data_IF_474339885406
#
_entry.id   IF_474339885406
#
_cell.length_a   1.000
_cell.length_b   1.000
_cell.length_c   1.000
_cell.angle_alpha   90.00
_cell.angle_beta   90.00
_cell.angle_gamma   90.00
#
_symmetry.space_group_name_H-M   'P 1'
#
loop_
_entity.id
_entity.type
_entity.pdbx_description
1 polymer ?
#
# COMPACT_ATOMS: atom_id res chain seq x y z
N UNK A 1 -17.83 -31.84 -24.79
CA UNK A 1 -18.93 -31.25 -24.00
C UNK A 1 -18.98 -31.53 -22.53
N UNK A 2 -18.68 -32.92 -21.81
CA UNK A 2 -18.94 -33.09 -20.65
C UNK A 2 -18.02 -32.67 -19.89
N UNK A 3 -16.39 -32.67 -20.28
CA UNK A 3 -15.34 -31.90 -19.66
C UNK A 3 -15.10 -30.41 -19.38
N UNK A 4 -16.04 -29.97 -20.72
CA UNK A 4 -16.06 -28.30 -20.72
C UNK A 4 -16.85 -27.71 -19.67
N UNK A 5 -18.45 -28.34 -19.49
CA UNK A 5 -19.30 -28.23 -18.47
C UNK A 5 -19.05 -28.52 -17.15
N UNK A 6 -18.41 -29.18 -16.76
CA UNK A 6 -17.66 -29.62 -15.58
C UNK A 6 -16.59 -28.30 -14.96
N UNK A 7 -15.49 -28.22 -15.79
CA UNK A 7 -14.27 -27.48 -16.18
C UNK A 7 -15.53 -25.84 -15.65
N UNK A 8 -16.25 -25.42 -16.30
CA UNK A 8 -17.08 -24.26 -16.31
C UNK A 8 -18.09 -23.99 -15.06
N UNK A 9 -18.61 -25.66 -14.71
CA UNK A 9 -19.23 -25.82 -13.43
C UNK A 9 -18.13 -24.86 -11.66
N UNK A 10 -16.70 -25.63 -12.62
CA UNK A 10 -15.74 -25.73 -11.17
C UNK A 10 -15.76 -24.66 -11.01
N UNK A 11 -15.58 -23.40 -12.28
CA UNK A 11 -14.81 -22.57 -12.11
C UNK A 11 -16.12 -21.30 -11.41
N UNK A 12 -17.40 -21.52 -11.77
CA UNK A 12 -18.43 -21.10 -11.18
C UNK A 12 -18.92 -20.87 -9.41
N UNK A 13 -18.37 -22.50 -9.30
CA UNK A 13 -18.33 -22.82 -8.17
C UNK A 13 -17.05 -22.16 -6.88
N UNK A 14 -16.00 -22.27 -7.89
CA UNK A 14 -14.91 -21.07 -7.30
C UNK A 14 -15.54 -19.53 -6.68
N UNK A 15 -15.97 -18.85 -8.07
CA UNK A 15 -16.49 -17.81 -8.27
C UNK A 15 -17.35 -17.87 -6.91
N UNK A 16 -18.13 -18.29 -6.77
CA UNK A 16 -19.52 -18.22 -5.60
C UNK A 16 -18.51 -18.54 -4.33
N UNK A 17 -17.92 -19.40 -4.16
CA UNK A 17 -17.47 -19.04 -2.76
C UNK A 17 -16.44 -18.20 -2.47
N UNK A 18 -15.63 -18.00 -3.53
CA UNK A 18 -14.68 -16.72 -3.52
C UNK A 18 -15.17 -15.31 -3.03
N UNK A 19 -16.77 -15.06 -4.08
CA UNK A 19 -16.84 -13.97 -3.52
C UNK A 19 -18.22 -13.69 -2.17
N UNK A 20 -18.64 -15.32 -1.79
CA UNK A 20 -19.27 -15.40 -0.17
C UNK A 20 -18.12 -14.97 0.51
N UNK A 21 -16.30 -16.00 0.75
CA UNK A 21 -15.67 -15.36 1.40
C UNK A 21 -15.73 -14.07 1.86
N UNK A 22 -15.81 -13.23 0.22
CA UNK A 22 -15.07 -11.85 0.59
C UNK A 22 -15.93 -11.49 1.44
N UNK A 23 -17.90 -11.35 0.69
CA UNK A 23 -18.67 -10.84 1.55
C UNK A 23 -18.64 -10.75 2.83
N UNK A 24 -18.51 -12.00 3.34
CA UNK A 24 -18.92 -12.32 4.82
C UNK A 24 -17.77 -11.77 5.53
N UNK A 25 -16.94 -11.66 5.03
CA UNK A 25 -15.52 -11.04 5.60
C UNK A 25 -15.77 -9.68 5.76
N UNK A 26 -15.96 -8.70 4.73
CA UNK A 26 -15.92 -7.73 4.62
C UNK A 26 -17.69 -6.97 5.43
N UNK A 27 -18.73 -8.17 5.74
CA UNK A 27 -19.24 -7.88 6.34
C UNK A 27 -19.54 -7.82 8.28
N UNK A 28 -18.33 -8.88 8.18
CA UNK A 28 -17.54 -9.07 9.52
C UNK A 28 -17.22 -8.11 10.03
N UNK A 29 -15.61 -7.62 9.33
CA UNK A 29 -15.31 -6.10 9.54
C UNK A 29 -16.03 -5.20 9.77
N UNK A 30 -16.91 -5.12 8.62
CA UNK A 30 -18.05 -3.40 9.27
C UNK A 30 -18.59 -3.88 10.00
N UNK A 31 -19.33 -5.14 10.41
CA UNK A 31 -20.55 -4.96 11.35
C UNK A 31 -19.14 -4.91 13.11
N UNK A 32 -18.43 -5.52 13.08
CA UNK A 32 -17.57 -5.55 14.35
C UNK A 32 -17.30 -4.18 14.35
N UNK A 33 -16.48 -3.23 13.41
CA UNK A 33 -16.71 -1.97 13.56
C UNK A 33 -17.73 -1.15 14.25
N UNK A 34 -19.17 -1.25 13.54
CA UNK A 34 -20.06 -0.89 13.76
C UNK A 34 -20.70 -1.09 15.39
N UNK A 35 -20.54 -2.19 15.73
CA UNK A 35 -20.90 -2.96 17.15
C UNK A 35 -19.93 -1.62 18.03
N UNK A 36 -18.69 -2.06 17.69
CA UNK A 36 -17.29 -1.68 18.46
C UNK A 36 -17.94 0.17 18.92
N UNK A 37 -18.42 0.85 18.07
CA UNK A 37 -18.77 2.14 17.90
C UNK A 37 -20.33 2.54 18.92
N UNK A 38 -20.85 1.86 19.01
CA UNK A 38 -22.12 1.70 19.42
C UNK A 38 -22.04 1.32 21.08
N UNK A 39 -21.36 0.08 20.96
CA UNK A 39 -20.71 -0.13 22.40
C UNK A 39 -19.74 0.82 23.42
N UNK A 40 -18.71 1.48 22.14
CA UNK A 40 -18.24 2.69 23.12
C UNK A 40 -18.96 3.89 23.10
N UNK A 41 -19.99 4.27 22.67
CA UNK A 41 -20.97 5.52 22.62
C UNK A 41 -22.13 5.63 23.79
N UNK A 42 -22.70 4.01 24.03
CA UNK A 42 -23.38 3.25 25.28
C UNK A 42 -22.63 3.58 26.53
N UNK A 43 -21.27 2.70 26.51
CA UNK A 43 -20.23 3.07 27.57
C UNK A 43 -19.99 4.18 27.97
N UNK A 44 -19.85 5.53 26.68
CA UNK A 44 -19.26 6.84 27.25
C UNK A 44 -21.23 7.78 27.69
N UNK A 45 -22.35 7.06 27.41
CA UNK A 45 -23.70 7.02 27.73
C UNK A 45 -23.62 6.97 29.11
N UNK A 46 -23.74 5.88 29.51
CA UNK A 46 -23.75 5.26 30.69
C UNK A 46 -23.39 5.61 31.99
N UNK A 47 -21.66 5.55 31.32
CA UNK A 47 -20.22 5.88 32.19
C UNK A 47 -19.79 7.18 32.39
N UNK A 48 -20.18 8.24 31.73
CA UNK A 48 -19.96 9.11 32.23
C UNK A 48 -20.43 10.07 33.78
N UNK A 49 -19.84 9.83 34.57
CA UNK A 49 -19.86 10.69 35.70
C UNK A 49 -19.14 11.75 35.19
N UNK A 50 -19.87 13.17 35.66
CA UNK A 50 -18.98 14.57 35.71
C UNK A 50 -17.42 14.22 36.27
N UNK A 51 -16.65 13.79 35.18
CA UNK A 51 -15.02 14.13 35.81
C UNK A 51 -14.51 15.04 34.56
N UNK A 52 -14.25 16.30 35.08
CA UNK A 52 -13.49 17.36 34.03
C UNK A 52 -11.99 16.93 34.02
N UNK A 53 -11.59 15.58 33.55
CA UNK A 53 -10.41 14.94 33.16
C UNK A 53 -9.97 16.54 32.12
N UNK A 54 -9.17 17.72 33.05
CA UNK A 54 -8.26 18.43 32.99
C UNK A 54 -7.37 17.34 31.70
N UNK A 55 -7.25 17.58 30.64
CA UNK A 55 -6.03 17.02 29.76
C UNK A 55 -5.03 17.08 30.05
N UNK A 56 -4.02 16.59 30.63
CA UNK A 56 -3.03 16.78 31.86
C UNK A 56 -2.30 17.46 29.96
N UNK A 57 -1.94 18.63 30.02
CA UNK A 57 -0.53 19.65 29.59
C UNK A 57 0.61 18.36 29.32
N UNK A 58 0.59 17.68 27.76
CA UNK A 58 1.56 17.06 27.65
C UNK A 58 2.89 17.82 27.86
N UNK A 59 3.14 17.09 28.77
CA UNK A 59 4.88 17.54 28.59
C UNK A 59 5.33 17.85 27.95
N UNK A 60 5.81 19.23 27.61
CA UNK A 60 6.80 19.17 26.61
C UNK A 60 8.35 18.51 26.81
N UNK A 61 8.40 17.52 26.07
CA UNK A 61 9.73 16.67 26.63
C UNK A 61 10.26 16.41 25.12
N UNK A 62 11.18 16.85 24.61
CA UNK A 62 12.20 16.82 23.30
C UNK A 62 11.18 16.37 22.17
N UNK A 63 9.91 16.60 21.74
CA UNK A 63 9.46 16.06 20.74
C UNK A 63 9.71 16.51 19.57
N UNK A 64 10.18 18.27 19.61
CA UNK A 64 10.25 18.89 18.48
C UNK A 64 11.27 18.28 17.28
N UNK A 65 12.27 17.65 17.56
CA UNK A 65 13.36 17.29 17.08
C UNK A 65 12.85 15.51 16.18
N UNK A 66 11.98 14.90 15.93
CA UNK A 66 12.01 13.26 15.70
C UNK A 66 11.34 13.80 14.09
N UNK A 67 11.60 12.91 13.26
CA UNK A 67 11.03 12.75 12.33
C UNK A 67 9.67 11.62 12.75
N UNK A 68 8.72 12.67 11.52
CA UNK A 68 7.49 11.56 11.82
C UNK A 68 7.78 10.15 11.11
N UNK A 69 6.75 9.02 11.29
CA UNK A 69 6.62 7.90 10.74
C UNK A 69 5.24 7.82 10.42
N UNK A 70 4.91 7.91 8.81
CA UNK A 70 3.68 7.69 8.20
C UNK A 70 3.72 6.08 7.42
N UNK A 71 2.14 5.84 8.04
CA UNK A 71 1.71 4.29 7.69
C UNK A 71 1.04 4.35 6.11
N UNK A 72 1.25 3.78 5.49
CA UNK A 72 0.83 4.06 4.30
C UNK A 72 -0.13 2.68 4.11
N UNK A 73 -1.16 2.39 4.16
CA UNK A 73 -2.26 1.20 3.83
C UNK A 73 -2.22 1.23 2.78
N UNK A 74 -2.44 -0.77 2.36
CA UNK A 74 -2.77 -0.78 0.64
C UNK A 74 -4.28 -1.06 0.10
N UNK A 75 -4.55 -1.82 -0.82
CA UNK A 75 -5.55 -1.80 -1.16
C UNK A 75 -6.78 -2.21 -0.26
N UNK A 76 -7.85 -1.58 -0.26
CA UNK A 76 -8.94 -1.71 1.10
C UNK A 76 -9.03 -1.38 2.13
N UNK A 77 -7.49 -0.78 2.60
CA UNK A 77 -6.90 -0.05 3.26
C UNK A 77 -7.29 1.04 3.36
N UNK A 78 -7.68 1.81 5.50
CA UNK A 78 -8.01 3.18 5.52
C UNK A 78 -7.15 3.62 6.59
N UNK A 79 -7.36 4.87 7.07
CA UNK A 79 -6.42 5.68 7.89
C UNK A 79 -7.45 5.83 9.34
N UNK A 80 -6.53 6.41 10.02
CA UNK A 80 -7.00 6.80 11.37
C UNK A 80 -8.10 7.86 11.61
N UNK A 81 -9.32 7.20 12.01
CA UNK A 81 -10.96 7.39 11.98
C UNK A 81 -12.10 7.13 10.75
N UNK A 82 -11.30 6.54 10.27
CA UNK A 82 -12.70 5.53 9.69
C UNK A 82 -12.19 4.07 10.09
N UNK A 83 -13.62 4.00 9.91
CA UNK A 83 -14.31 2.51 10.43
C UNK A 83 -14.55 2.35 11.66
N UNK A 84 -14.66 3.49 12.39
CA UNK A 84 -14.80 3.76 14.10
C UNK A 84 -13.47 3.48 14.69
N UNK A 85 -13.54 3.07 15.71
CA UNK A 85 -12.34 2.73 16.39
C UNK A 85 -11.40 1.43 16.27
N UNK A 86 -11.95 0.64 14.84
CA UNK A 86 -10.89 0.23 14.23
C UNK A 86 -9.36 1.13 13.61
N UNK A 87 -8.58 -0.18 14.16
CA UNK A 87 -7.27 0.39 13.18
C UNK A 87 -6.89 -0.54 12.10
N UNK A 88 -6.90 -0.23 10.91
CA UNK A 88 -5.97 -1.00 9.70
C UNK A 88 -4.55 -1.37 10.54
N UNK A 89 -3.35 -0.69 10.95
CA UNK A 89 -2.24 -1.01 11.72
C UNK A 89 -2.17 -1.72 12.51
N UNK A 90 -3.92 -2.34 13.46
CA UNK A 90 -4.29 -2.50 14.64
C UNK A 90 -3.82 -1.75 15.74
N UNK A 91 -2.91 -1.02 15.71
CA UNK A 91 -2.91 -0.21 16.74
C UNK A 91 -1.77 0.19 16.79
N UNK A 92 -0.57 -0.33 16.22
CA UNK A 92 0.79 0.32 15.52
C UNK A 92 1.02 1.48 15.77
N UNK A 93 0.39 2.18 14.79
CA UNK A 93 0.05 4.13 15.39
C UNK A 93 0.76 4.47 16.72
N UNK A 94 -0.25 3.66 17.87
CA UNK A 94 0.39 4.00 19.13
C UNK A 94 1.32 3.12 19.88
N UNK A 95 2.19 2.54 19.00
CA UNK A 95 3.65 2.40 19.56
C UNK A 95 4.53 3.03 19.57
N UNK A 96 4.93 4.64 18.91
CA UNK A 96 5.69 5.39 19.27
C UNK A 96 5.15 6.62 19.10
N UNK A 97 5.80 7.98 19.29
CA UNK A 97 5.43 9.28 19.05
C UNK A 97 5.40 9.68 17.09
N UNK A 98 4.88 10.61 17.38
CA UNK A 98 4.29 11.00 16.14
C UNK A 98 4.47 10.19 14.64
N UNK A 99 3.62 9.13 15.10
CA UNK A 99 3.04 8.28 13.88
C UNK A 99 1.50 8.81 13.42
N UNK A 100 1.98 9.35 12.05
CA UNK A 100 0.51 9.31 11.53
C UNK A 100 0.17 8.25 10.04
N UNK A 101 -1.56 8.31 10.23
CA UNK A 101 -1.77 7.27 9.25
C UNK A 101 -2.83 7.58 8.14
N UNK A 102 -2.77 8.28 7.35
CA UNK A 102 -3.35 9.00 6.27
C UNK A 102 -4.27 8.14 5.70
N UNK A 103 -5.75 8.82 5.32
CA UNK A 103 -6.64 8.15 4.96
C UNK A 103 -6.66 8.44 3.38
N UNK A 104 -6.07 7.72 2.54
CA UNK A 104 -6.05 7.91 1.03
C UNK A 104 -7.00 7.24 0.02
N UNK A 105 -7.30 7.07 -0.83
CA UNK A 105 -8.07 6.34 -1.97
C UNK A 105 -7.89 4.60 -1.39
N UNK A 106 -9.06 4.09 -1.00
CA UNK A 106 -8.69 2.65 -1.08
C UNK A 106 -8.93 1.83 -1.77
N UNK A 107 -8.83 2.05 -3.33
CA UNK A 107 -8.75 1.23 -4.52
C UNK A 107 -8.41 2.22 -5.96
N UNK A 108 -7.99 3.95 -5.13
CA UNK A 108 -7.73 5.01 -6.58
C UNK A 108 -6.17 4.12 -6.91
N UNK A 109 -5.51 4.65 -8.07
CA UNK A 109 -4.42 4.25 -8.66
C UNK A 109 -3.25 4.78 -7.54
N UNK A 110 -2.27 4.38 -8.08
CA UNK A 110 -1.20 4.26 -7.02
C UNK A 110 -0.73 6.14 -7.25
N UNK A 111 -0.69 6.64 -8.86
CA UNK A 111 -0.14 8.09 -8.72
C UNK A 111 -1.04 8.92 -8.17
N UNK A 112 -2.58 8.57 -7.99
CA UNK A 112 -3.09 9.30 -7.20
C UNK A 112 -3.30 9.18 -5.81
N UNK A 113 -2.54 7.99 -5.49
CA UNK A 113 -2.59 8.12 -4.14
C UNK A 113 -1.63 8.59 -3.29
N UNK A 114 -0.36 8.62 -4.26
CA UNK A 114 0.73 9.55 -4.18
C UNK A 114 1.01 11.11 -4.10
N UNK A 115 0.05 11.39 -4.69
CA UNK A 115 -0.58 12.88 -4.87
C UNK A 115 -1.33 13.29 -3.76
N UNK A 116 -2.48 12.84 -3.38
CA UNK A 116 -3.34 12.84 -2.00
C UNK A 116 -2.25 12.63 -0.64
N UNK A 117 -1.31 11.64 -0.86
CA UNK A 117 -0.51 11.61 0.22
C UNK A 117 0.41 13.05 0.62
N UNK A 118 0.93 12.98 -0.97
CA UNK A 118 1.19 14.87 -0.66
C UNK A 118 1.19 15.76 -0.19
N UNK A 119 -0.89 15.83 -0.08
CA UNK A 119 -1.17 17.25 0.09
C UNK A 119 -1.68 16.62 1.68
N UNK A 120 -2.20 15.35 2.06
CA UNK A 120 -2.21 15.33 3.22
C UNK A 120 -0.96 15.38 3.94
N UNK A 121 -0.29 15.42 3.89
CA UNK A 121 1.29 16.01 4.59
C UNK A 121 1.65 17.65 4.78
N UNK A 122 1.59 17.72 3.40
CA UNK A 122 2.32 19.28 2.85
C UNK A 122 1.09 20.36 3.14
N UNK A 123 -0.49 20.31 3.18
CA UNK A 123 -1.44 20.51 3.20
C UNK A 123 -1.69 21.17 1.60
N UNK A 124 -3.02 21.72 1.38
CA UNK A 124 -3.24 22.56 0.11
C UNK A 124 -4.44 21.20 -0.36
N UNK A 125 -5.14 22.06 -1.28
CA UNK A 125 -5.86 21.18 -2.71
C UNK A 125 -5.14 20.09 -3.20
N UNK A 126 -5.48 18.60 -3.07
CA UNK A 126 -5.07 17.71 -4.16
C UNK A 126 -5.31 18.31 -5.63
N UNK A 127 -4.27 18.16 -6.16
CA UNK A 127 -3.67 18.32 -7.40
C UNK A 127 -3.66 16.96 -8.35
N UNK A 128 -4.00 16.32 -9.04
CA UNK A 128 -3.50 15.38 -9.73
C UNK A 128 -2.68 15.32 -11.19
N UNK A 129 -2.60 17.08 -11.48
CA UNK A 129 -2.24 17.52 -12.53
C UNK A 129 -3.56 17.13 -13.93
N UNK A 130 -2.95 18.23 -14.72
CA UNK A 130 -4.26 18.65 -15.55
C UNK A 130 -4.64 17.36 -17.03
N UNK A 131 -3.00 16.99 -17.45
CA UNK A 131 -2.50 16.12 -18.39
C UNK A 131 -3.16 14.83 -18.02
N UNK A 132 -3.08 14.22 -16.46
CA UNK A 132 -3.35 12.89 -16.05
C UNK A 132 -4.73 12.92 -15.76
N UNK A 133 -5.59 13.80 -15.77
CA UNK A 133 -7.12 14.16 -15.02
C UNK A 133 -7.96 13.97 -16.57
N UNK A 134 -7.00 14.91 -17.72
CA UNK A 134 -7.48 14.53 -18.50
C UNK A 134 -7.64 13.30 -19.35
N UNK A 135 -6.68 12.64 -19.31
CA UNK A 135 -6.10 10.96 -20.00
C UNK A 135 -6.99 10.26 -19.14
N UNK A 136 -7.18 10.06 -17.64
CA UNK A 136 -7.81 9.40 -17.02
C UNK A 136 -9.54 9.95 -16.98
N UNK A 137 -10.15 10.66 -17.11
CA UNK A 137 -11.31 11.22 -17.34
C UNK A 137 -12.20 11.35 -15.83
N UNK A 138 -10.98 12.59 -15.33
CA UNK A 138 -11.33 12.48 -13.73
C UNK A 138 -11.30 14.05 -13.38
N UNK A 139 -11.54 14.72 -12.49
CA UNK A 139 -11.49 15.70 -11.99
C UNK A 139 -9.99 16.14 -11.55
N UNK A 140 -9.24 17.59 -12.21
CA UNK A 140 -8.17 17.26 -11.64
C UNK A 140 -7.80 17.58 -10.45
N UNK A 141 -8.46 18.66 -9.79
CA UNK A 141 -8.71 18.53 -7.94
C UNK A 141 -9.65 17.80 -7.32
N UNK A 142 -9.27 17.53 -6.51
CA UNK A 142 -9.51 16.53 -5.45
C UNK A 142 -9.68 17.06 -3.85
N UNK A 143 -9.52 16.34 -2.62
CA UNK A 143 -10.18 16.93 -1.30
C UNK A 143 -9.18 17.87 -0.98
N UNK A 144 -9.23 18.89 -0.15
CA UNK A 144 -8.66 20.28 0.44
C UNK A 144 -8.61 20.10 1.68
N UNK A 145 -6.94 19.59 1.97
CA UNK A 145 -6.48 19.63 2.94
C UNK A 145 -6.11 21.03 3.59
N UNK A 146 -6.85 21.56 3.90
CA UNK A 146 -6.46 23.00 4.86
C UNK A 146 -5.56 23.41 5.74
N UNK A 147 -4.61 22.01 6.41
CA UNK A 147 -3.93 21.96 7.34
C UNK A 147 -3.30 20.68 6.85
N UNK A 148 -2.16 20.45 6.39
CA UNK A 148 -1.61 19.51 6.12
C UNK A 148 -1.01 18.95 7.61
N UNK A 149 -0.44 17.77 7.90
CA UNK A 149 -0.55 17.12 8.90
C UNK A 149 0.68 17.22 9.48
N UNK A 150 1.92 17.61 8.57
CA UNK A 150 3.33 18.05 8.95
C UNK A 150 4.09 19.32 7.55
N UNK A 151 3.27 20.09 7.65
CA UNK A 151 3.54 21.82 6.72
C UNK A 151 5.08 22.07 7.05
N UNK A 152 5.52 21.84 7.91
CA UNK A 152 7.25 21.85 8.05
C UNK A 152 7.97 20.88 6.86
N UNK A 153 7.47 19.75 6.54
CA UNK A 153 8.34 18.72 5.21
C UNK A 153 8.78 19.19 4.83
N UNK A 154 9.93 19.18 4.79
CA UNK A 154 11.42 19.19 3.66
C UNK A 154 12.25 18.58 3.88
N UNK A 155 13.29 19.06 3.12
CA UNK A 155 14.79 18.30 3.22
C UNK A 155 15.41 18.38 5.03
N UNK A 156 15.37 19.48 5.23
CA UNK A 156 15.89 19.47 7.24
C UNK A 156 14.70 19.01 8.07
N UNK A 157 13.49 18.54 7.76
CA UNK A 157 12.49 18.18 8.12
C UNK A 157 11.87 16.58 7.37
N UNK A 158 12.48 15.81 7.37
CA UNK A 158 12.44 14.54 6.17
C UNK A 158 11.50 13.94 7.22
N UNK A 159 10.88 12.78 6.14
CA UNK A 159 9.70 12.00 6.73
C UNK A 159 10.55 10.33 6.96
N UNK A 160 10.22 9.25 7.82
CA UNK A 160 10.28 7.67 7.54
C UNK A 160 8.50 7.36 7.28
N UNK A 161 8.66 6.45 5.89
CA UNK A 161 7.48 6.05 5.57
C UNK A 161 7.29 4.43 6.29
N UNK A 162 6.65 3.65 6.05
CA UNK A 162 5.90 2.56 6.40
C UNK A 162 5.03 2.36 5.59
N UNK A 163 5.13 1.46 4.29
CA UNK A 163 4.35 1.17 3.58
C UNK A 163 3.60 -0.49 3.86
N UNK A 164 2.29 -0.70 4.17
CA UNK A 164 1.97 -2.26 3.90
C UNK A 164 1.31 -2.61 2.35
N UNK A 165 1.87 -3.33 1.74
CA UNK A 165 1.37 -3.79 0.08
C UNK A 165 1.17 -2.78 -0.66
N UNK A 166 0.26 -2.66 -0.96
CA UNK A 166 0.58 -1.36 -2.53
C UNK A 166 0.77 0.07 -2.05
N UNK A 167 0.36 0.22 -0.14
CA UNK A 167 1.22 1.27 0.29
C UNK A 167 2.49 1.58 -0.48
N UNK A 168 3.29 0.46 -0.37
CA UNK A 168 4.98 0.50 -0.75
C UNK A 168 5.04 1.11 -1.83
N UNK A 169 4.59 0.98 -2.74
CA UNK A 169 4.11 1.61 -4.53
C UNK A 169 4.06 3.22 -4.24
N UNK A 170 2.87 3.29 -3.18
CA UNK A 170 2.58 4.61 -3.61
C UNK A 170 3.79 5.42 -2.87
N UNK A 171 4.33 5.10 -1.70
CA UNK A 171 5.47 5.81 -1.01
C UNK A 171 6.86 6.13 -2.26
N UNK A 172 6.80 5.27 -3.33
CA UNK A 172 8.08 5.01 -4.40
C UNK A 172 7.62 6.15 -5.07
N UNK A 173 6.39 6.04 -5.70
CA UNK A 173 5.73 7.34 -6.82
C UNK A 173 5.77 8.58 -6.03
N UNK A 174 5.63 9.05 -4.99
CA UNK A 174 5.41 9.83 -4.36
C UNK A 174 6.81 10.49 -4.24
N UNK A 175 8.18 9.56 -3.44
CA UNK A 175 9.60 9.97 -3.41
C UNK A 175 10.01 10.48 -5.21
N UNK A 176 9.55 9.41 -5.75
CA UNK A 176 10.08 9.91 -7.35
C UNK A 176 9.53 11.13 -7.75
N UNK A 177 8.20 11.62 -7.62
CA UNK A 177 7.68 12.55 -7.80
C UNK A 177 8.07 13.99 -7.15
N UNK A 178 8.55 13.46 -5.75
CA UNK A 178 9.62 14.83 -5.36
C UNK A 178 10.54 15.01 -5.58
N UNK A 179 11.37 14.11 -6.35
CA UNK A 179 12.90 14.37 -6.94
C UNK A 179 11.98 14.89 -8.63
N UNK A 180 11.35 15.02 -9.14
CA UNK A 180 11.42 15.45 -10.58
C UNK A 180 10.33 16.40 -10.44
N UNK A 181 10.20 16.89 -8.98
CA UNK A 181 9.87 18.67 -9.02
C UNK A 181 7.68 18.27 -9.08
N UNK A 182 7.00 17.26 -9.16
CA UNK A 182 6.52 17.35 -9.67
C UNK A 182 4.75 17.94 -9.72
N UNK A 183 4.99 18.58 -8.30
CA UNK A 183 3.91 19.60 -7.30
C UNK A 183 4.01 21.05 -7.77
N UNK A 184 3.10 21.11 -8.17
CA UNK A 184 3.13 22.69 -8.58
C UNK A 184 2.98 23.78 -7.85
N UNK A 185 3.96 24.74 -7.52
CA UNK A 185 4.18 25.82 -6.48
C UNK A 185 4.92 24.80 -4.93
N UNK A 186 5.47 23.87 -5.09
CA UNK A 186 6.44 23.41 -4.60
C UNK A 186 7.91 23.02 -5.39
N UNK A 187 8.85 23.92 -5.70
CA UNK A 187 9.99 23.41 -6.60
C UNK A 187 11.40 23.40 -6.04
N UNK A 188 11.11 23.34 -4.55
CA UNK A 188 11.81 22.92 -3.54
C UNK A 188 12.08 21.45 -3.36
N UNK A 189 10.82 21.04 -3.75
CA UNK A 189 10.64 19.19 -3.54
C UNK A 189 11.92 18.64 -4.20
N UNK A 190 12.66 17.51 -3.40
CA UNK A 190 13.66 16.83 -4.11
C UNK A 190 13.42 15.31 -3.15
N UNK A 191 14.11 13.74 -3.46
CA UNK A 191 14.25 12.91 -3.00
C UNK A 191 14.28 12.87 -1.72
N UNK A 192 15.26 13.96 -1.12
CA UNK A 192 15.85 13.73 0.34
C UNK A 192 14.71 14.28 1.59
N UNK A 193 13.33 14.48 0.85
CA UNK A 193 12.58 14.84 1.96
C UNK A 193 11.88 13.20 2.50
N UNK A 194 12.61 12.79 1.79
CA UNK A 194 12.08 11.12 2.76
C UNK A 194 13.67 10.62 2.70
N UNK A 195 13.45 9.93 4.35
CA UNK A 195 14.97 9.04 5.00
C UNK A 195 14.72 7.93 5.17
N UNK A 196 13.70 7.33 5.02
CA UNK A 196 13.51 6.13 4.96
C UNK A 196 12.26 5.51 4.47
N UNK A 197 12.37 4.27 3.69
CA UNK A 197 11.18 3.98 2.87
C UNK A 197 11.54 2.00 4.04
N UNK A 198 10.35 1.67 4.40
CA UNK A 198 10.40 0.17 4.76
C UNK A 198 8.73 -0.15 4.12
N UNK A 199 8.66 -1.41 3.99
CA UNK A 199 7.96 -1.94 3.68
C UNK A 199 7.24 -3.36 4.07
N UNK A 200 6.27 -3.44 4.18
CA UNK A 200 5.50 -4.65 4.85
C UNK A 200 4.61 -5.40 3.84
N UNK A 201 4.74 -6.53 3.56
CA UNK A 201 4.70 -7.42 2.02
C UNK A 201 4.26 -6.19 1.08
N UNK A 202 5.16 -5.56 0.84
CA UNK A 202 4.32 -4.66 -0.87
C UNK A 202 4.89 -5.24 -1.65
N UNK A 203 4.33 -4.54 -2.65
CA UNK A 203 3.75 -4.98 -4.10
C UNK A 203 4.78 -4.44 -5.06
N UNK A 204 6.23 -4.69 -5.36
CA UNK A 204 6.57 -3.90 -5.66
C UNK A 204 7.03 -4.53 -7.06
N UNK A 205 6.88 -5.60 -7.41
CA UNK A 205 6.76 -6.26 -9.17
C UNK A 205 5.34 -6.86 -9.19
N UNK A 206 3.97 -6.57 -8.89
CA UNK A 206 3.20 -7.16 -8.70
C UNK A 206 2.72 -8.15 -8.19
N UNK A 207 1.59 -9.00 -8.80
CA UNK A 207 1.05 -10.35 -8.09
C UNK A 207 0.57 -10.81 -9.38
N UNK A 208 0.66 -11.92 -9.00
CA UNK A 208 -0.45 -12.98 -9.83
C UNK A 208 -1.65 -13.25 -9.45
N UNK A 209 -1.63 -12.64 -8.30
CA UNK A 209 -3.56 -12.50 -8.04
C UNK A 209 -4.35 -11.39 -8.54
N UNK A 210 -3.94 -11.07 -9.08
CA UNK A 210 -4.35 -9.92 -9.86
C UNK A 210 -5.50 -10.73 -11.25
N UNK A 211 -4.52 -11.17 -11.70
CA UNK A 211 -5.19 -12.30 -12.97
C UNK A 211 -6.19 -13.62 -12.57
N UNK A 212 -5.75 -13.83 -11.10
CA UNK A 212 -6.83 -15.22 -10.98
C UNK A 212 -7.85 -14.27 -9.82
N UNK A 213 -8.22 -13.31 -9.51
CA UNK A 213 -8.97 -12.51 -9.29
C UNK A 213 -10.07 -11.77 -10.52
N UNK A 214 -9.37 -11.24 -11.60
CA UNK A 214 -10.28 -11.16 -12.48
C UNK A 214 -9.73 -10.57 -14.12
N UNK A 215 -7.83 -10.08 -13.65
CA UNK A 215 -6.94 -9.16 -14.25
C UNK A 215 -7.18 -9.81 -16.01
N UNK A 216 -6.95 -9.44 -17.23
CA UNK A 216 -6.33 -10.31 -17.95
C UNK A 216 -5.02 -10.25 -18.07
N UNK A 217 -4.05 -10.80 -18.48
CA UNK A 217 -3.24 -11.62 -18.48
C UNK A 217 -2.20 -10.57 -19.79
N UNK A 218 -3.17 -10.43 -21.36
CA UNK A 218 -3.06 -10.26 -22.49
C UNK A 218 -2.26 -8.31 -21.87
N UNK A 219 -3.27 -7.85 -21.58
CA UNK A 219 -2.95 -6.18 -21.87
C UNK A 219 -2.61 -6.17 -19.71
N UNK A 220 -3.01 -6.75 -19.08
CA UNK A 220 -3.07 -6.49 -17.57
C UNK A 220 -3.90 -4.71 -17.27
N UNK A 221 -4.57 -4.46 -17.70
CA UNK A 221 -5.51 -3.74 -17.59
C UNK A 221 -7.30 -3.99 -17.84
N UNK A 222 -7.17 -4.66 -18.64
CA UNK A 222 -9.04 -5.36 -18.68
C UNK A 222 -8.88 -6.38 -17.52
N UNK A 223 -10.40 -6.53 -17.74
CA UNK A 223 -11.31 -7.36 -16.39
C UNK A 223 -11.75 -8.43 -17.38
N UNK A 224 -11.36 -9.67 -16.84
CA UNK A 224 -12.39 -10.84 -17.52
C UNK A 224 -14.08 -10.74 -17.28
N UNK A 225 -14.73 -10.98 -18.16
CA UNK A 225 -16.05 -10.76 -18.45
C UNK A 225 -17.28 -11.28 -16.99
N UNK A 226 -16.58 -12.61 -16.71
CA UNK A 226 -17.14 -13.26 -15.36
C UNK A 226 -15.80 -13.48 -14.55
N UNK A 227 -15.79 -12.65 -13.35
CA UNK A 227 -14.79 -12.88 -12.55
C UNK A 227 -15.46 -12.58 -11.05
N UNK A 228 -14.29 -12.69 -10.08
CA UNK A 228 -14.35 -11.81 -8.52
C UNK A 228 -14.58 -10.19 -8.57
N UNK A 229 -13.22 -9.67 -9.28
CA UNK A 229 -13.12 -8.30 -10.37
C UNK A 229 -14.53 -7.63 -10.54
N UNK A 230 -15.23 -8.58 -11.20
CA UNK A 230 -16.34 -7.64 -12.13
C UNK A 230 -17.58 -7.54 -10.93
N UNK A 231 -17.86 -8.44 -9.85
CA UNK A 231 -18.92 -7.97 -8.73
C UNK A 231 -17.94 -7.27 -8.10
N UNK A 232 -16.86 -6.93 -7.23
CA UNK A 232 -15.64 -5.96 -6.89
C UNK A 232 -16.26 -4.61 -7.22
N UNK A 233 -16.19 -4.85 -8.96
CA UNK A 233 -16.15 -3.25 -9.44
C UNK A 233 -17.72 -2.81 -9.76
N UNK A 234 -18.86 -3.75 -9.71
CA UNK A 234 -20.49 -3.46 -9.83
C UNK A 234 -20.69 -2.88 -8.11
N UNK A 235 -20.28 -3.47 -7.79
CA UNK A 235 -20.70 -3.28 -5.88
C UNK A 235 -19.68 -1.91 -5.59
N UNK A 236 -18.49 -1.20 -6.01
CA UNK A 236 -18.01 -0.16 -6.00
C UNK A 236 -18.45 0.70 -6.88
N UNK A 237 -19.08 0.39 -7.92
CA UNK A 237 -20.12 1.66 -8.64
C UNK A 237 -21.35 2.19 -8.11
N UNK A 238 -21.54 1.07 -7.79
CA UNK A 238 -23.36 1.19 -6.78
C UNK A 238 -22.90 1.77 -6.16
N UNK A 239 -22.27 1.53 -5.21
CA UNK A 239 -21.43 2.22 -3.67
C UNK A 239 -21.29 4.02 -3.78
N UNK A 240 -20.30 4.42 -4.86
CA UNK A 240 -20.55 5.37 -5.04
C UNK A 240 -21.20 6.21 -5.75
N UNK A 241 -22.12 5.83 -7.13
CA UNK A 241 -22.92 6.23 -7.57
C UNK A 241 -23.90 6.17 -6.10
N UNK A 242 -24.57 5.40 -5.60
CA UNK A 242 -25.50 5.96 -4.21
C UNK A 242 -25.27 7.03 -3.17
N UNK A 243 -23.57 7.42 -3.15
CA UNK A 243 -23.48 8.63 -2.53
C UNK A 243 -23.97 9.22 -1.43
N UNK A 244 -24.04 7.85 -0.15
CA UNK A 244 -24.83 7.95 0.99
C UNK A 244 -23.47 8.41 1.57
N UNK A 245 -24.02 9.87 2.28
CA UNK A 245 -22.88 10.45 3.13
C UNK A 245 -22.46 10.38 4.38
N UNK A 246 -22.68 9.32 5.35
CA UNK A 246 -22.92 8.64 6.56
C UNK A 246 -21.46 7.75 6.48
N UNK A 247 -22.02 6.91 5.10
CA UNK A 247 -20.92 5.55 5.00
C UNK A 247 -19.69 6.11 3.98
N UNK A 248 -19.81 7.11 3.18
CA UNK A 248 -18.68 7.51 2.85
C UNK A 248 -17.89 8.33 3.68
N UNK A 249 -18.28 8.96 4.69
CA UNK A 249 -17.44 9.32 5.75
C UNK A 249 -16.93 8.05 7.03
N UNK A 250 -17.66 7.33 6.76
CA UNK A 250 -17.51 5.94 7.75
C UNK A 250 -16.09 5.33 7.27
N UNK A 251 -16.49 5.17 5.66
CA UNK A 251 -15.14 4.19 4.60
C UNK A 251 -15.76 4.39 3.70
N UNK A 252 -14.27 5.31 2.89
CA UNK A 252 -14.90 5.14 1.37
C UNK A 252 -13.67 4.55 0.56
N UNK A 253 -13.63 4.37 -1.04
CA UNK A 253 -13.13 3.78 -1.93
C UNK A 253 -11.92 5.00 -2.41
N UNK A 254 -12.28 5.95 -2.52
CA UNK A 254 -11.32 7.11 -2.68
C UNK A 254 -12.09 8.06 -3.97
N UNK A 255 -13.07 7.46 -4.87
CA UNK A 255 -13.31 7.65 -6.04
C UNK A 255 -14.25 9.36 -6.72
N UNK A 256 -14.17 9.83 -5.30
CA UNK A 256 -14.62 11.36 -5.18
C UNK A 256 -14.29 12.20 -6.36
N UNK A 257 -13.20 12.16 -7.12
CA UNK A 257 -12.85 12.46 -8.18
C UNK A 257 -13.22 12.43 -9.29
N UNK A 258 -13.81 11.21 -9.70
CA UNK A 258 -14.71 10.81 -10.94
C UNK A 258 -15.90 11.15 -10.94
N UNK A 259 -16.44 11.91 -9.73
CA UNK A 259 -17.93 12.31 -9.39
C UNK A 259 -19.14 11.24 -9.88
N UNK A 260 -19.03 10.37 -9.40
CA UNK A 260 -19.76 9.19 -10.11
C UNK A 260 -21.08 9.31 -9.73
N UNK A 261 -21.02 10.24 -8.43
CA UNK A 261 -23.09 10.20 -7.57
C UNK A 261 -23.70 10.87 -8.32
N UNK A 262 -25.01 10.19 -7.68
CA UNK A 262 -26.03 9.87 -8.84
C UNK A 262 -26.33 11.28 -8.79
N UNK A 263 -26.20 12.01 -8.04
CA UNK A 263 -26.70 13.45 -7.85
C UNK A 263 -26.34 14.41 -9.12
N UNK A 264 -25.09 14.17 -9.75
CA UNK A 264 -24.72 14.99 -10.89
C UNK A 264 -24.48 13.68 -11.91
N UNK A 265 -24.45 12.15 -12.04
CA UNK A 265 -25.30 11.83 -13.29
C UNK A 265 -26.15 11.06 -13.23
N UNK A 266 -26.78 10.93 -12.68
CA UNK A 266 -28.23 10.43 -12.95
C UNK A 266 -28.28 8.70 -12.93
N UNK A 267 -29.14 8.18 -13.33
CA UNK A 267 -29.36 6.61 -13.87
C UNK A 267 -28.15 6.62 -14.88
N UNK A 268 -28.24 7.28 -16.18
CA UNK A 268 -27.90 7.08 -17.50
C UNK A 268 -26.33 6.99 -17.08
N UNK A 269 -25.67 8.17 -16.36
CA UNK A 269 -24.04 7.78 -15.95
C UNK A 269 -23.45 6.59 -15.22
N UNK A 270 -24.72 5.76 -14.35
CA UNK A 270 -24.76 4.62 -13.93
C UNK A 270 -24.50 3.54 -14.85
N UNK A 271 -25.37 3.47 -16.37
CA UNK A 271 -25.00 2.87 -17.08
C UNK A 271 -23.94 3.12 -17.98
N UNK A 272 -23.62 4.07 -17.88
CA UNK A 272 -22.28 4.39 -18.38
C UNK A 272 -21.28 4.19 -18.08
N UNK A 273 -21.22 4.21 -16.59
CA UNK A 273 -20.05 3.27 -15.64
C UNK A 273 -19.68 1.69 -15.95
N UNK A 274 -21.23 1.20 -15.32
CA UNK A 274 -21.06 -0.06 -15.93
C UNK A 274 -21.07 -1.00 -16.73
N UNK A 275 -21.21 -0.18 -18.40
CA UNK A 275 -21.06 -0.59 -19.24
C UNK A 275 -19.44 -0.05 -20.05
N UNK A 276 -18.21 0.80 -19.06
CA UNK A 276 -17.56 0.76 -19.06
C UNK A 276 -16.84 2.18 -20.04
N UNK A 277 -17.89 3.19 -20.08
CA UNK A 277 -17.60 4.12 -20.78
C UNK A 277 -17.24 5.41 -20.02
N UNK A 278 -17.11 5.06 -18.51
CA UNK A 278 -16.75 6.30 -17.83
C UNK A 278 -16.52 5.69 -16.53
N UNK A 279 -15.52 6.58 -15.78
CA UNK A 279 -14.95 5.79 -14.82
C UNK A 279 -13.97 5.53 -14.45
N UNK A 280 -13.63 5.04 -13.45
CA UNK A 280 -12.13 4.70 -13.01
C UNK A 280 -11.69 3.34 -13.42
N UNK A 281 -12.87 2.41 -14.02
CA UNK A 281 -12.47 1.09 -14.34
C UNK A 281 -12.43 1.51 -15.72
N UNK A 282 -12.85 2.14 -16.48
CA UNK A 282 -12.48 2.20 -18.33
C UNK A 282 -11.63 2.95 -18.76
N UNK A 283 -11.00 3.42 -18.05
CA UNK A 283 -9.48 4.42 -18.16
C UNK A 283 -8.55 3.37 -17.62
N UNK A 284 -8.85 2.21 -16.61
CA UNK A 284 -7.68 2.08 -16.09
C UNK A 284 -7.17 2.55 -14.31
N UNK A 285 -7.43 4.31 -14.46
CA UNK A 285 -7.25 4.33 -13.29
C UNK A 285 -7.82 4.06 -12.00
N UNK A 286 -7.49 3.05 -11.29
CA UNK A 286 -7.92 2.50 -10.59
C UNK A 286 -6.09 1.36 -10.16
N UNK A 287 -6.29 0.86 -8.41
CA UNK A 287 -5.38 0.02 -7.85
C UNK A 287 -4.66 -1.31 -8.64
N UNK A 288 -5.75 -1.81 -9.47
CA UNK A 288 -5.65 -3.32 -9.91
C UNK A 288 -4.81 -3.47 -10.57
N UNK A 289 -4.65 -2.75 -12.07
CA UNK A 289 -3.97 -2.06 -12.69
C UNK A 289 -2.47 -2.31 -12.91
N UNK A 290 -2.11 -1.26 -11.84
CA UNK A 290 -0.75 -1.16 -10.80
C UNK A 290 -0.40 -2.24 -10.40
N UNK A 291 -1.03 -3.27 -9.99
CA UNK A 291 -0.60 -4.06 -9.16
C UNK A 291 -0.30 -5.52 -9.72
N UNK A 292 -0.71 -5.24 -11.21
CA UNK A 292 -0.69 -6.71 -12.62
C UNK A 292 1.22 -6.30 -12.38
N UNK A 293 1.85 -7.53 -12.79
CA UNK A 293 3.70 -7.94 -13.40
C UNK A 293 3.27 -6.68 -14.47
N UNK A 294 3.02 -6.49 -15.77
CA UNK A 294 3.01 -5.38 -16.64
C UNK A 294 2.69 -3.99 -15.63
N UNK A 295 1.69 -3.92 -14.75
CA UNK A 295 1.85 -2.33 -14.70
C UNK A 295 2.45 -1.88 -13.21
N UNK A 296 3.13 -2.49 -12.86
CA UNK A 296 4.40 -2.60 -11.70
C UNK A 296 5.78 -2.95 -12.37
N UNK A 297 5.73 -3.18 -13.32
CA UNK A 297 6.78 -3.42 -14.63
C UNK A 297 7.00 -2.03 -15.16
N UNK A 298 5.75 -1.18 -15.70
CA UNK A 298 5.34 0.10 -16.48
C UNK A 298 6.24 0.85 -15.20
N UNK A 299 5.25 1.21 -13.84
CA UNK A 299 5.51 1.98 -12.99
C UNK A 299 7.22 2.07 -12.93
N UNK A 300 7.63 0.62 -12.12
CA UNK A 300 8.88 0.77 -11.70
C UNK A 300 9.92 1.36 -12.89
N UNK A 301 9.94 1.32 -14.10
CA UNK A 301 10.86 1.94 -14.98
C UNK A 301 11.04 2.90 -15.04
N UNK A 302 10.59 4.23 -14.34
CA UNK A 302 10.52 5.36 -13.89
C UNK A 302 11.13 5.86 -12.38
N UNK A 303 11.29 4.91 -11.50
CA UNK A 303 11.24 4.99 -10.17
C UNK A 303 12.65 4.26 -10.01
N UNK A 304 13.35 5.38 -9.08
CA UNK A 304 14.46 5.17 -9.24
C UNK A 304 14.67 4.92 -7.39
N UNK A 305 15.83 4.21 -7.00
CA UNK A 305 16.67 4.12 -5.64
C UNK A 305 17.31 5.02 -5.52
N UNK A 306 16.95 5.99 -4.14
CA UNK A 306 17.55 7.41 -3.92
C UNK A 306 19.07 7.21 -2.76
N UNK A 307 20.30 7.45 -3.47
CA UNK A 307 21.41 6.87 -2.54
C UNK A 307 21.37 7.35 -1.06
N UNK A 308 20.53 8.38 -1.12
CA UNK A 308 20.17 9.20 0.57
C UNK A 308 19.45 8.76 1.55
N UNK A 309 18.86 7.52 1.05
CA UNK A 309 17.43 7.02 1.39
C UNK A 309 18.00 5.67 2.10
N UNK A 310 16.93 5.33 3.26
CA UNK A 310 17.35 4.05 3.45
C UNK A 310 15.91 2.90 3.65
N UNK A 311 16.24 1.85 2.87
CA UNK A 311 15.42 0.91 2.57
C UNK A 311 15.31 -0.30 3.26
N UNK A 312 13.73 -0.81 3.55
CA UNK A 312 14.04 -2.26 4.01
C UNK A 312 12.36 -2.76 3.81
N UNK A 313 12.55 -4.11 3.19
CA UNK A 313 11.77 -4.86 2.84
C UNK A 313 11.29 -5.77 3.54
N UNK A 314 10.14 -6.20 4.54
CA UNK A 314 9.40 -7.51 5.11
C UNK A 314 8.33 -8.63 4.11
N UNK A 315 9.09 -8.87 3.11
CA UNK A 315 8.58 -10.17 2.55
C UNK A 315 8.10 -11.29 3.23
N UNK A 316 6.27 -11.57 3.33
CA UNK A 316 5.99 -12.47 3.99
C UNK A 316 5.75 -13.86 2.84
N UNK A 317 5.62 -14.67 3.64
CA UNK A 317 5.21 -16.19 3.18
C UNK A 317 4.32 -17.25 4.24
N UNK A 318 3.63 -17.68 3.66
CA UNK A 318 2.58 -18.90 4.16
C UNK A 318 2.75 -20.18 3.22
N UNK A 319 3.75 -20.46 2.39
CA UNK A 319 4.05 -21.32 1.62
C UNK A 319 5.42 -22.26 1.91
N UNK A 320 5.21 -23.75 1.77
CA UNK A 320 6.65 -24.16 1.93
C UNK A 320 6.61 -25.21 0.84
N UNK A 321 7.88 -25.64 0.20
CA UNK A 321 8.12 -26.24 -0.64
C UNK A 321 8.70 -27.72 -0.18
N UNK A 322 7.69 -28.88 -0.78
CA UNK A 322 7.65 -30.07 -0.99
C UNK A 322 8.03 -31.31 -1.63
N UNK A 323 8.84 -32.13 -1.63
CA UNK A 323 9.34 -32.55 -2.86
C UNK A 323 9.37 -31.92 -4.50
N UNK A 324 10.07 -30.75 -4.30
CA UNK A 324 9.70 -29.71 -5.54
C UNK A 324 8.47 -29.30 -6.25
N UNK A 325 7.63 -29.60 -4.95
CA UNK A 325 6.11 -28.46 -5.47
C UNK A 325 6.10 -27.36 -3.92
N UNK A 326 5.18 -26.12 -4.44
CA UNK A 326 5.24 -25.28 -3.82
C UNK A 326 3.59 -25.56 -3.15
N UNK A 327 3.66 -25.46 -1.42
CA UNK A 327 1.94 -25.79 -1.44
C UNK A 327 1.93 -24.63 0.03
N UNK A 328 0.64 -25.02 0.40
CA UNK A 328 0.04 -23.87 1.56
C UNK A 328 0.73 -24.20 2.38
N UNK A 329 1.79 -23.58 3.61
CA UNK A 329 1.96 -23.81 5.07
C UNK A 329 1.18 -24.99 5.88
N UNK A 330 -0.01 -24.28 6.47
CA UNK A 330 -1.02 -24.85 6.46
C UNK A 330 -2.29 -24.50 6.76
N UNK A 331 -3.70 -25.20 7.08
CA UNK A 331 -4.57 -24.24 7.17
C UNK A 331 -4.77 -23.59 8.14
N UNK A 332 -4.23 -23.96 9.44
CA UNK A 332 -4.37 -23.03 10.84
C UNK A 332 -3.89 -22.29 10.75
N UNK A 333 -2.90 -21.74 9.61
CA UNK A 333 -1.63 -20.58 9.98
C UNK A 333 -2.36 -19.46 8.63
N UNK A 334 -3.09 -19.85 8.31
CA UNK A 334 -3.05 -19.26 6.76
C UNK A 334 -4.74 -18.20 7.26
N UNK A 335 -5.14 -17.18 7.27
CA UNK A 335 -6.21 -16.78 7.06
C UNK A 335 -7.58 -17.24 6.20
N UNK A 336 -8.88 -17.68 6.71
CA UNK A 336 -9.69 -18.65 5.40
C UNK A 336 -9.61 -17.69 4.59
N UNK A 337 -10.03 -16.33 4.53
CA UNK A 337 -10.30 -15.70 3.67
C UNK A 337 -8.92 -15.72 2.38
N UNK A 338 -7.66 -15.85 2.83
CA UNK A 338 -6.55 -15.82 1.99
C UNK A 338 -6.01 -17.33 1.68
N UNK A 339 -6.74 -18.76 2.37
CA UNK A 339 -6.28 -19.79 1.71
C UNK A 339 -7.01 -20.21 0.79
N UNK A 340 -7.58 -20.23 0.08
CA UNK A 340 -7.31 -20.23 -1.32
C UNK A 340 -6.54 -19.90 -2.45
N UNK A 341 -6.48 -18.09 -2.28
CA UNK A 341 -5.79 -17.78 -2.99
C UNK A 341 -4.33 -18.17 -2.83
N UNK A 342 -4.30 -18.56 -1.80
CA UNK A 342 -2.49 -19.21 -1.39
C UNK A 342 -2.51 -20.04 -1.68
N UNK A 343 -2.94 -21.34 -2.39
CA UNK A 343 -2.91 -22.50 -2.69
C UNK A 343 -3.02 -22.32 -4.78
N UNK A 344 -3.92 -21.54 -4.94
CA UNK A 344 -3.66 -21.27 -6.74
C UNK A 344 -2.55 -20.70 -7.10
N UNK A 345 -2.42 -19.51 -6.28
CA UNK A 345 -0.95 -18.62 -6.71
C UNK A 345 0.29 -19.80 -6.84
N UNK A 346 0.38 -20.59 -5.78
CA UNK A 346 1.12 -22.05 -5.63
C UNK A 346 1.26 -22.95 -6.75
N UNK A 347 -0.07 -22.34 -7.41
CA UNK A 347 -0.16 -23.88 -8.80
C UNK A 347 -0.07 -22.36 -9.82
N UNK A 348 0.21 -21.33 -9.64
CA UNK A 348 0.16 -20.58 -10.82
C UNK A 348 0.89 -20.59 -11.83
N UNK A 349 0.31 -21.05 -13.20
CA UNK A 349 0.57 -20.53 -14.68
C UNK A 349 0.67 -20.10 -15.44
N UNK A 350 1.44 -18.76 -16.26
CA UNK A 350 1.13 -18.36 -16.84
C UNK A 350 0.36 -18.85 -18.57
N UNK A 351 -0.20 -18.31 -19.10
CA UNK A 351 -0.86 -18.43 -20.51
C UNK A 351 -0.19 -18.97 -21.25
N UNK A 352 0.28 -19.92 -21.87
CA UNK A 352 0.81 -19.93 -22.73
C UNK A 352 0.33 -19.36 -24.60
N UNK A 353 -0.49 -18.58 -24.89
CA UNK A 353 -0.70 -18.39 -25.60
C UNK A 353 -0.91 -16.92 -25.70
N UNK A 354 0.09 -16.39 -24.13
CA UNK A 354 0.04 -14.58 -23.88
C UNK A 354 1.78 -14.83 -24.13
N UNK A 355 2.60 -13.68 -24.80
CA UNK A 355 3.88 -13.33 -24.03
C UNK A 355 4.07 -13.36 -22.66
N UNK A 356 4.87 -13.72 -22.18
CA UNK A 356 5.10 -13.84 -20.82
C UNK A 356 4.90 -12.17 -20.18
N UNK A 357 5.34 -11.38 -19.24
CA UNK A 357 4.89 -10.02 -18.69
C UNK A 357 6.35 -9.19 -18.90
N UNK A 358 7.22 -10.52 -18.62
CA UNK A 358 8.54 -9.90 -18.94
C UNK A 358 9.68 -10.77 -19.66
N UNK A 359 10.87 -10.42 -20.10
CA UNK A 359 11.44 -11.68 -20.70
C UNK A 359 12.01 -12.03 -19.57
N UNK A 360 12.22 -13.48 -19.99
CA UNK A 360 12.96 -14.36 -18.72
C UNK A 360 11.86 -15.36 -17.59
N UNK A 361 10.39 -14.41 -17.79
CA UNK A 361 9.42 -14.93 -16.95
C UNK A 361 8.97 -16.43 -16.40
N UNK A 362 9.63 -16.90 -15.51
CA UNK A 362 9.40 -17.88 -14.81
C UNK A 362 8.20 -18.39 -13.73
N UNK A 363 7.12 -19.16 -13.97
CA UNK A 363 5.75 -19.44 -13.21
C UNK A 363 6.89 -19.96 -11.37
N UNK A 364 8.05 -20.77 -11.70
CA UNK A 364 8.54 -21.41 -10.25
C UNK A 364 8.71 -20.31 -9.37
N UNK A 365 9.52 -19.24 -9.77
CA UNK A 365 9.67 -17.54 -9.09
C UNK A 365 8.42 -17.52 -8.20
N UNK A 366 7.09 -17.59 -8.73
CA UNK A 366 6.20 -16.38 -8.59
C UNK A 366 4.64 -17.69 -7.67
N UNK A 367 5.81 -19.26 -7.21
CA UNK A 367 4.82 -19.83 -6.68
C UNK A 367 4.73 -19.57 -4.98
N UNK A 368 5.60 -18.75 -4.67
CA UNK A 368 6.04 -18.55 -3.06
C UNK A 368 5.36 -17.34 -2.96
N UNK A 369 3.98 -17.24 -1.95
CA UNK A 369 3.53 -16.06 -1.64
C UNK A 369 2.66 -16.34 -0.18
N UNK A 370 1.85 -14.70 -0.08
CA UNK A 370 0.97 -14.74 1.19
C UNK A 370 -0.18 -14.86 1.29
N UNK A 371 -0.85 -15.36 0.04
CA UNK A 371 -1.87 -15.41 -0.39
C UNK A 371 -2.45 -13.61 -0.98
N UNK A 372 -1.78 -12.84 -1.05
CA UNK A 372 -1.85 -11.48 -1.66
C UNK A 372 -0.78 -11.27 -2.66
N UNK A 373 0.30 -11.43 -2.09
CA UNK A 373 1.29 -11.26 -3.53
C UNK A 373 2.11 -12.41 -3.44
N UNK A 374 3.29 -12.25 -4.02
CA UNK A 374 4.00 -13.74 -4.01
C UNK A 374 5.56 -12.81 -3.82
N UNK A 375 6.11 -13.85 -2.93
CA UNK A 375 7.35 -13.78 -1.66
C UNK A 375 8.16 -12.82 -2.91
N UNK A 376 8.25 -13.35 -4.04
CA UNK A 376 9.73 -12.43 -5.26
C UNK A 376 9.26 -11.53 -5.41
N UNK A 377 8.44 -10.68 -5.20
CA UNK A 377 7.52 -9.93 -5.80
C UNK A 377 7.70 -8.47 -4.26
N UNK A 378 7.90 -9.27 -3.58
CA UNK A 378 7.97 -8.16 -2.12
C UNK A 378 9.35 -7.96 -1.32
N UNK A 379 10.01 -8.49 -1.91
CA UNK A 379 11.63 -8.37 -1.88
C UNK A 379 12.59 -6.78 -2.35
N UNK A 380 12.50 -6.64 -3.23
CA UNK A 380 12.73 -5.45 -3.10
C UNK A 380 12.55 -5.12 -4.95
N UNK A 381 12.40 -3.44 -5.35
CA UNK A 381 12.00 -3.71 -7.00
C UNK A 381 12.86 -4.33 -8.13
N UNK A 382 12.27 -5.52 -8.87
CA UNK A 382 13.02 -6.33 -9.37
C UNK A 382 12.82 -6.07 -10.60
N UNK A 383 11.59 -5.47 -11.28
CA UNK A 383 11.68 -5.26 -12.85
C UNK A 383 11.13 -4.00 -13.29
N UNK A 384 11.83 -3.31 -13.97
CA UNK A 384 12.26 -3.84 -15.69
C UNK A 384 13.60 -4.34 -14.93
N UNK A 385 14.66 -3.53 -14.13
CA UNK A 385 15.79 -3.69 -13.57
C UNK A 385 15.88 -3.98 -12.61
N UNK A 386 16.86 -4.61 -11.91
CA UNK A 386 16.86 -5.22 -10.37
C UNK A 386 17.75 -4.07 -9.38
N UNK A 387 16.57 -3.22 -8.68
CA UNK A 387 17.15 -2.54 -7.94
C UNK A 387 18.60 -2.94 -6.82
N UNK A 388 19.65 -2.37 -6.62
CA UNK A 388 20.30 -2.54 -5.34
C UNK A 388 19.95 -3.56 -4.14
N UNK A 389 20.12 -4.46 -3.59
CA UNK A 389 19.24 -4.84 -2.55
C UNK A 389 20.58 -6.30 -2.12
N UNK A 390 20.45 -6.06 -0.72
CA UNK A 390 21.03 -7.31 -0.18
C UNK A 390 19.58 -8.01 1.29
N UNK A 391 19.89 -9.78 1.03
CA UNK A 391 18.88 -10.30 2.18
C UNK A 391 20.00 -10.46 3.20
N UNK A 392 18.95 -10.45 4.58
CA UNK A 392 19.40 -10.26 5.53
C UNK A 392 18.64 -11.30 6.30
N UNK A 393 19.55 -12.21 7.36
CA UNK A 393 18.94 -13.45 7.60
C UNK A 393 18.78 -13.26 9.41
N UNK A 394 19.71 -12.22 10.10
CA UNK A 394 19.63 -11.74 10.97
C UNK A 394 19.95 -10.12 11.57
N UNK A 395 19.06 -9.82 12.65
CA UNK A 395 18.88 -8.26 12.55
C UNK A 395 20.12 -7.53 13.18
N UNK A 396 21.27 -8.49 13.73
CA UNK A 396 23.17 -8.28 14.08
C UNK A 396 23.69 -8.36 12.81
N UNK A 397 23.08 -8.35 11.43
CA UNK A 397 23.83 -8.04 10.43
C UNK A 397 23.40 -6.73 10.06
N UNK A 398 22.56 -5.82 10.60
CA UNK A 398 22.55 -4.02 10.21
C UNK A 398 23.21 -3.31 11.23
N UNK A 399 24.45 -4.00 11.47
CA UNK A 399 25.41 -2.73 12.35
C UNK A 399 25.85 -1.53 11.55
N UNK A 400 25.88 -2.00 10.42
CA UNK A 400 26.54 -0.49 8.85
C UNK A 400 25.72 -0.97 8.28
N UNK A 401 24.77 -0.76 8.06
CA UNK A 401 23.46 -0.33 7.11
C UNK A 401 24.05 0.99 5.89
N UNK A 402 23.72 1.09 4.89
CA UNK A 402 24.23 1.95 3.88
C UNK A 402 22.79 2.66 3.34
N UNK A 403 22.71 3.63 3.04
CA UNK A 403 21.44 4.24 2.51
C UNK A 403 21.71 3.64 0.74
N UNK A 404 20.47 4.18 0.17
CA UNK A 404 20.46 3.78 -1.65
C UNK A 404 20.56 2.01 -2.03
N UNK A 405 20.11 1.09 -0.42
CA UNK A 405 20.01 -0.24 -0.93
C UNK A 405 19.17 -0.87 -0.33
N UNK A 406 18.04 -1.74 -0.57
CA UNK A 406 17.03 -2.17 -0.28
C UNK A 406 17.88 -3.58 0.81
N UNK A 407 17.21 -3.39 1.85
CA UNK A 407 17.88 -4.53 3.11
C UNK A 407 16.60 -5.45 2.97
N UNK A 408 16.10 -6.65 2.76
CA UNK A 408 15.08 -7.80 2.79
C UNK A 408 15.32 -8.44 3.47
N UNK A 409 14.28 -9.16 4.26
CA UNK A 409 14.17 -10.73 5.34
C UNK A 409 12.52 -10.36 5.02
N UNK A 410 12.41 -12.03 5.09
CA UNK A 410 11.25 -13.04 4.47
C UNK A 410 10.78 -13.21 5.85
N UNK A 411 9.51 -13.16 6.11
CA UNK A 411 8.80 -13.22 7.24
C UNK A 411 7.74 -14.45 7.25
N UNK A 412 7.67 -15.25 7.86
CA UNK A 412 6.36 -16.37 8.27
C UNK A 412 5.12 -16.04 7.77
N UNK A 413 4.19 -15.25 7.75
CA UNK A 413 2.66 -14.99 7.76
C UNK A 413 2.39 -14.90 6.43
N UNK A 414 0.78 -14.40 6.91
CA UNK A 414 0.20 -14.43 5.27
C UNK A 414 -0.11 -12.40 4.81
N UNK A 415 -0.49 -12.12 4.20
CA UNK A 415 -0.44 -10.65 3.87
C UNK A 415 -1.12 -9.80 4.79
N UNK A 416 -2.07 -10.26 5.78
CA UNK A 416 -2.83 -9.33 6.40
C UNK A 416 -2.42 -9.71 8.13
N UNK A 417 -1.14 -10.88 8.41
CA UNK A 417 -0.93 -11.25 10.33
C UNK A 417 -0.80 -10.29 10.95
N UNK A 418 -0.36 -9.18 10.45
CA UNK A 418 0.77 -7.85 10.88
C UNK A 418 -0.22 -6.55 10.99
N UNK A 419 -1.99 -6.85 10.46
CA UNK A 419 -2.45 -5.75 9.97
C UNK A 419 -4.45 -6.35 10.67
N UNK A 420 -4.69 -4.87 10.89
CA UNK A 420 -6.69 -5.26 11.21
C UNK A 420 -6.66 -6.13 12.76
N UNK A 421 -6.04 -6.77 12.92
CA UNK A 421 -6.34 -8.15 13.93
C UNK A 421 -4.40 -8.39 14.80
N UNK A 422 -4.09 -7.21 15.87
CA UNK A 422 -3.46 -7.83 16.54
C UNK A 422 -3.07 -9.20 17.25
N UNK A 423 -3.82 -9.49 17.89
CA UNK A 423 -4.46 -10.98 18.64
C UNK A 423 -3.88 -12.08 17.71
N UNK A 424 -4.54 -12.01 16.45
CA UNK A 424 -3.53 -13.08 15.42
C UNK A 424 -2.63 -13.22 15.40
N UNK A 425 -1.48 -11.97 15.35
CA UNK A 425 -0.07 -12.43 14.83
C UNK A 425 0.76 -11.96 16.91
N UNK A 426 -0.26 -11.77 17.66
CA UNK A 426 0.26 -11.61 19.04
C UNK A 426 1.86 -11.17 19.30
N UNK A 427 2.53 -11.85 19.90
CA UNK A 427 3.96 -10.90 20.23
C UNK A 427 4.74 -10.88 18.57
N UNK A 428 4.63 -11.88 17.50
CA UNK A 428 4.94 -11.09 16.81
C UNK A 428 4.60 -9.83 15.90
N UNK A 429 3.53 -9.28 15.57
CA UNK A 429 3.20 -8.12 16.14
C UNK A 429 4.01 -7.11 16.26
N UNK A 430 4.50 -7.38 17.74
CA UNK A 430 5.08 -6.15 18.33
C UNK A 430 6.30 -6.25 17.67
N UNK A 431 6.94 -7.60 17.85
CA UNK A 431 8.21 -7.73 17.55
C UNK A 431 8.55 -7.17 16.38
N UNK A 432 8.13 -7.16 15.18
CA UNK A 432 7.64 -6.57 13.66
C UNK A 432 7.79 -5.12 14.03
N UNK A 433 6.63 -4.14 14.67
CA UNK A 433 6.35 -2.88 14.49
C UNK A 433 7.45 -2.53 15.40
N UNK A 434 7.80 -3.06 16.81
CA UNK A 434 9.16 -2.00 17.10
C UNK A 434 10.16 -2.41 16.90
N UNK A 435 10.76 -3.38 15.97
CA UNK A 435 11.52 -3.69 14.97
C UNK A 435 11.49 -2.31 13.73
N UNK A 436 10.43 -1.81 13.34
CA UNK A 436 10.37 -1.16 12.34
C UNK A 436 11.02 0.17 12.48
N UNK A 437 9.72 0.53 13.98
CA UNK A 437 9.64 1.66 14.53
C UNK A 437 11.48 1.90 15.47
N UNK A 438 12.13 1.35 15.97
CA UNK A 438 13.17 1.69 16.46
C UNK A 438 14.23 1.44 15.35
N UNK A 439 14.13 1.00 14.14
CA UNK A 439 14.87 1.26 12.85
C UNK A 439 14.84 2.67 12.07
N UNK A 440 13.39 3.01 12.26
CA UNK A 440 13.44 4.62 12.14
C UNK A 440 13.92 5.49 12.90
N UNK A 441 13.91 4.98 14.21
CA UNK A 441 14.48 5.90 15.31
C UNK A 441 15.99 5.63 15.65
N UNK A 442 16.54 4.88 14.65
CA UNK A 442 17.90 4.69 14.70
C UNK A 442 18.34 5.68 13.85
N UNK A 443 17.78 6.27 12.70
CA UNK A 443 18.17 6.86 11.58
C UNK A 443 17.73 8.36 11.18
N UNK A 444 17.62 8.66 12.21
CA UNK A 444 16.89 10.48 12.71
C UNK A 444 17.54 11.36 11.86
N UNK A 445 19.14 11.57 11.84
CA UNK A 445 19.96 12.20 11.32
C UNK A 445 20.73 11.58 10.21
N UNK A 446 21.04 12.19 9.16
CA UNK A 446 21.37 12.45 7.81
C UNK A 446 22.93 11.85 8.58
N UNK A 447 23.78 10.80 8.48
CA UNK A 447 24.87 10.67 8.61
C UNK A 447 25.67 11.63 7.08
N UNK A 448 25.53 13.10 7.39
CA UNK A 448 26.42 13.57 6.49
C UNK A 448 28.27 13.31 6.24
N UNK A 449 28.42 12.78 4.87
CA UNK A 449 29.45 12.45 5.24
C UNK A 449 31.03 13.67 5.22
N UNK A 450 31.15 13.28 6.53
CA UNK A 450 31.99 15.20 6.77
C UNK A 450 32.78 15.06 5.77
N UNK A 451 33.07 16.24 4.71
CA UNK A 451 33.88 16.69 3.67
C UNK A 451 35.08 17.17 4.39
N UNK A 452 35.96 16.20 4.81
CA UNK A 452 37.10 16.87 5.43
C UNK A 452 37.94 18.37 4.26
N UNK A 453 37.93 19.24 4.82
CA UNK A 453 38.24 20.65 4.19
C UNK A 453 39.91 19.97 3.71
N UNK A 454 39.69 19.69 2.20
CA UNK A 454 41.05 19.86 1.32
C UNK A 454 41.90 20.47 2.29
N UNK A 455 42.85 19.88 3.08
CA UNK A 455 44.57 20.52 3.01
C UNK A 455 45.29 20.55 2.27
N UNK A 456 45.21 22.20 1.49
CA UNK A 456 45.95 22.76 0.39
C UNK A 456 47.31 21.90 0.85
N UNK A 457 48.01 21.25 -0.35
CA UNK A 457 49.62 21.07 -0.40
C UNK A 457 50.68 22.39 0.15
N UNK A 458 51.18 22.58 1.07
CA UNK A 458 52.44 23.16 1.43
C UNK A 458 53.30 23.28 0.29
N UNK A 459 54.06 23.88 -0.95
CA UNK A 459 54.62 23.51 -1.65
C UNK A 459 56.00 23.60 -1.16
N UNK A 460 57.00 22.91 -1.34
CA UNK A 460 58.21 22.55 -1.19
C UNK A 460 59.03 23.98 -1.03
N UNK A 461 59.61 24.62 -0.02
CA UNK A 461 60.89 25.22 -0.19
C UNK A 461 61.91 24.72 -0.87
N UNK A 462 62.63 24.84 -1.59
CA UNK A 462 63.43 24.84 -2.32
C UNK A 462 65.02 24.99 -1.89
N UNK A 463 66.07 24.31 -1.39
CA UNK A 463 67.41 24.23 -1.09
C UNK A 463 68.03 24.86 -2.19
N UNK A 464 69.36 25.99 -1.96
CA UNK A 464 69.96 26.44 -2.12
C UNK A 464 70.71 25.05 -3.73
#
# INVERSE_FOLDING_TARGET
MMKLWMVTSLELAELFVSAMVHLLYAFYIFSTAVAGDISKNVNDYLFKSNVDVNDYDQSQSNVEGLPPIVLVHGIFGFGKGRLGGLSYFAGAEKKDERVLVPDLGSLTSIYDRARELFYYLKGGRVDFGEEHSEACGHSRFGRDYRKGQYPEWDEDHPIHFVGHSAGAQVIRVLQQMLADKAFEGFDETNENWVLSVTSLSGAFNGTTRTYLDGMRTEDGIGMKPISLLQLCRIGVIMYDWLDISWLKTYYSFGFDHFNMSWKKTGLRGLVDCLVGNTGPFATGDWVLPDLTIQGSTSLNSNLQTFPNTYYFSYATKRTRRIMGMTIPSGVLGIHPMLFLRVFQMSQWRFPQDVSPPYKGYRDEEWQENDGAMNTISMTHPRLPVEHPSRFIRSDSECQTLQPGIWYYKIVEADHITFIVNRERAGVQFDLIYDSIFQRCRKHVFRKIPQTLPNQSPRAPRSPR
#
